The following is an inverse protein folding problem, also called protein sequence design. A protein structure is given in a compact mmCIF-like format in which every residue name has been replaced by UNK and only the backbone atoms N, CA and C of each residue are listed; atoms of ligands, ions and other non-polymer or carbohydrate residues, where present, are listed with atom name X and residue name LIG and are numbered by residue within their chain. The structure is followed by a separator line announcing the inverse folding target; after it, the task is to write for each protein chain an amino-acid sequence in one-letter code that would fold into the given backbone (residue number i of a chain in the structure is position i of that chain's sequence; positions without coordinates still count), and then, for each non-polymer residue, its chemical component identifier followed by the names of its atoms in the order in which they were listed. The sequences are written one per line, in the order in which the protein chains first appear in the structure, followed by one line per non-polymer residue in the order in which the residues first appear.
data_IF_791845430253
#
_entry.id   IF_791845430253
#
_cell.length_a   1.000
_cell.length_b   1.000
_cell.length_c   1.000
_cell.angle_alpha   90.00
_cell.angle_beta   90.00
_cell.angle_gamma   90.00
#
_symmetry.space_group_name_H-M   'P 1'
#
loop_
_entity.id
_entity.type
_entity.pdbx_description
1 polymer ?
#
# COMPACT_ATOMS: atom_id res chain seq x y z
N UNK A 1 6.42 -3.20 11.36
CA UNK A 1 5.35 -3.17 10.18
C UNK A 1 6.03 -3.38 8.52
N UNK A 2 5.24 -4.12 7.86
CA UNK A 2 5.71 -4.19 6.50
C UNK A 2 4.92 -3.55 5.17
N UNK A 3 5.11 -2.65 4.37
CA UNK A 3 4.23 -2.30 3.23
C UNK A 3 4.71 -2.66 2.40
N UNK A 4 4.06 -3.01 1.44
CA UNK A 4 3.99 -3.63 0.08
C UNK A 4 3.19 -2.91 -1.05
N UNK A 5 4.19 -2.02 -2.25
CA UNK A 5 2.99 -1.69 -2.87
C UNK A 5 3.02 -2.85 -4.52
N UNK A 6 1.82 -2.66 -4.99
CA UNK A 6 1.87 -3.81 -6.25
C UNK A 6 1.43 -2.81 -7.37
N UNK A 7 2.32 -3.08 -8.48
CA UNK A 7 1.96 -2.36 -9.58
C UNK A 7 1.65 -3.56 -10.53
N UNK A 8 0.01 -3.78 -10.81
CA UNK A 8 -0.42 -4.23 -11.81
C UNK A 8 -1.01 -3.58 -12.80
N UNK A 9 -1.48 -4.56 -14.17
CA UNK A 9 -2.25 -4.35 -15.04
C UNK A 9 -3.49 -4.74 -14.66
N UNK A 10 -4.68 -4.54 -14.78
CA UNK A 10 -5.89 -5.00 -14.53
C UNK A 10 -6.69 -4.62 -15.82
N UNK A 11 -8.04 -5.75 -15.32
CA UNK A 11 -9.52 -4.95 -16.46
C UNK A 11 -10.60 -4.73 -15.28
N UNK A 12 -11.59 -4.79 -15.35
CA UNK A 12 -12.63 -5.07 -14.96
C UNK A 12 -12.69 -5.99 -13.43
N UNK A 13 -12.42 -7.08 -14.15
CA UNK A 13 -12.69 -8.21 -13.06
C UNK A 13 -11.69 -9.41 -13.05
N UNK A 14 -10.27 -8.87 -13.45
CA UNK A 14 -9.05 -9.77 -13.05
C UNK A 14 -7.74 -8.59 -13.08
N UNK A 15 -6.75 -9.09 -12.34
CA UNK A 15 -5.52 -8.98 -12.85
C UNK A 15 -5.10 -9.55 -13.91
N UNK A 16 -4.37 -8.89 -15.18
CA UNK A 16 -3.85 -9.30 -15.85
C UNK A 16 -2.23 -9.97 -16.43
N UNK A 17 -1.54 -9.12 -15.31
CA UNK A 17 0.24 -8.93 -15.06
C UNK A 17 0.40 -8.19 -13.66
N UNK A 18 1.24 -9.01 -13.09
CA UNK A 18 1.67 -7.57 -12.07
C UNK A 18 3.24 -7.62 -12.81
N UNK A 19 3.24 -6.13 -12.82
CA UNK A 19 4.74 -5.49 -13.58
C UNK A 19 5.78 -5.21 -12.55
N UNK A 20 5.36 -4.75 -11.34
CA UNK A 20 6.16 -4.88 -9.92
C UNK A 20 5.68 -4.71 -8.89
N UNK A 21 6.42 -5.28 -7.89
CA UNK A 21 6.42 -5.09 -6.62
C UNK A 21 7.72 -4.26 -5.54
N UNK A 22 7.10 -2.76 -4.71
CA UNK A 22 8.13 -2.31 -3.60
C UNK A 22 8.07 -2.75 -2.30
N UNK A 23 8.56 -2.76 -1.73
CA UNK A 23 8.52 -2.99 0.00
C UNK A 23 9.36 -2.10 0.51
N UNK A 24 8.70 -1.90 2.19
CA UNK A 24 9.61 -0.99 2.85
C UNK A 24 9.25 -1.66 4.12
N UNK A 25 10.03 -1.41 4.81
CA UNK A 25 9.72 -1.91 6.59
C UNK A 25 10.13 -0.41 7.51
N UNK A 26 9.17 -0.68 8.48
CA UNK A 26 9.10 0.08 9.39
C UNK A 26 9.13 -0.61 10.62
N UNK A 27 10.49 -0.35 11.97
CA UNK A 27 10.76 -1.21 12.55
C UNK A 27 9.97 -0.11 13.98
N UNK A 28 10.03 0.77 13.85
CA UNK A 28 8.78 1.31 14.95
C UNK A 28 7.65 1.58 15.04
N UNK A 29 6.38 1.60 16.31
CA UNK A 29 4.91 1.59 16.13
C UNK A 29 4.83 2.72 15.18
N UNK A 30 3.56 2.29 14.39
CA UNK A 30 2.98 3.29 13.18
C UNK A 30 1.97 4.03 14.03
N UNK A 31 2.82 5.28 13.61
CA UNK A 31 1.95 6.55 13.75
C UNK A 31 1.33 7.44 12.38
N UNK A 32 0.79 8.32 12.20
CA UNK A 32 0.59 8.66 10.53
C UNK A 32 1.79 8.89 9.76
N UNK A 33 2.85 9.90 10.12
CA UNK A 33 3.76 10.24 9.90
C UNK A 33 4.62 9.31 9.45
N UNK A 34 4.66 7.81 10.24
CA UNK A 34 5.81 6.41 9.57
C UNK A 34 4.98 5.68 9.28
N UNK A 35 3.38 5.64 9.16
CA UNK A 35 2.85 5.21 7.84
C UNK A 35 3.21 5.72 6.63
N UNK A 36 2.81 6.89 6.21
CA UNK A 36 3.07 7.62 5.16
C UNK A 36 4.32 7.90 4.49
N UNK A 37 5.16 7.77 5.16
CA UNK A 37 6.71 7.88 5.00
C UNK A 37 7.00 5.93 4.10
N UNK A 38 6.42 5.12 5.03
CA UNK A 38 6.97 3.81 5.18
C UNK A 38 5.84 3.44 3.40
N UNK A 39 4.43 3.89 3.08
CA UNK A 39 3.95 3.89 2.05
C UNK A 39 4.78 4.27 0.74
N UNK A 40 5.09 5.75 1.01
CA UNK A 40 5.37 6.45 -0.22
C UNK A 40 7.29 5.36 -0.29
N UNK A 41 7.86 5.21 0.76
CA UNK A 41 9.16 4.24 -0.04
C UNK A 41 8.76 3.10 -0.61
N UNK A 42 7.74 2.33 -0.03
CA UNK A 42 7.25 1.05 -1.00
C UNK A 42 7.12 1.10 -1.93
N UNK A 43 6.06 2.66 -2.45
CA UNK A 43 5.69 2.98 -3.72
C UNK A 43 6.97 3.45 -4.55
N UNK A 44 7.54 4.41 -4.09
CA UNK A 44 8.96 4.96 -4.86
C UNK A 44 10.17 3.45 -5.23
N UNK A 45 9.47 2.45 -4.30
CA UNK A 45 10.01 0.87 -4.63
C UNK A 45 9.79 0.54 -5.93
N UNK A 46 9.00 1.06 -6.50
CA UNK A 46 8.24 0.21 -7.97
C UNK A 46 9.05 0.64 -9.29
N UNK A 47 9.32 0.01 -9.99
CA UNK A 47 10.10 0.26 -11.44
C UNK A 47 8.76 0.80 -12.29
N UNK A 48 9.12 2.60 -12.14
CA UNK A 48 8.29 3.52 -12.58
C UNK A 48 6.60 3.77 -12.22
N UNK A 49 7.28 4.26 -11.17
CA UNK A 49 6.11 4.45 -10.59
C UNK A 49 4.94 5.07 -11.00
N UNK A 50 3.43 5.02 -10.88
CA UNK A 50 2.48 5.80 -11.45
C UNK A 50 2.49 6.52 -10.84
N UNK A 51 1.86 7.46 -12.08
CA UNK A 51 1.25 8.80 -11.67
C UNK A 51 -0.10 9.12 -11.48
N UNK A 52 -0.21 9.29 -10.36
CA UNK A 52 -2.12 9.65 -9.82
C UNK A 52 -1.97 10.04 -8.51
N UNK A 53 -3.28 9.92 -7.91
CA UNK A 53 -3.46 9.93 -6.45
C UNK A 53 -3.28 8.83 -6.25
N UNK A 54 -2.98 8.50 -4.88
CA UNK A 54 -3.03 7.51 -3.97
C UNK A 54 -4.65 7.43 -2.93
N UNK A 55 -5.16 6.75 -3.28
CA UNK A 55 -6.27 6.64 -2.71
C UNK A 55 -6.47 5.26 -1.38
N UNK A 56 -7.24 6.16 -0.42
CA UNK A 56 -7.16 4.89 0.90
C UNK A 56 -8.01 5.55 1.75
N UNK A 57 -8.56 4.22 2.47
CA UNK A 57 -9.73 4.33 3.18
C UNK A 57 -9.71 5.09 4.58
N UNK A 58 -10.54 5.02 5.29
CA UNK A 58 -10.46 6.13 6.77
C UNK A 58 -9.31 4.89 7.84
N UNK A 59 -9.62 3.63 7.41
CA UNK A 59 -9.55 2.74 8.59
C UNK A 59 -7.57 1.96 8.37
N UNK A 60 -6.99 3.04 6.97
CA UNK A 60 -5.71 2.41 6.32
C UNK A 60 -4.45 2.86 7.07
N UNK A 61 -4.85 3.77 8.07
CA UNK A 61 -3.63 4.88 9.31
C UNK A 61 -4.40 4.47 10.34
N UNK A 62 -4.41 3.32 10.70
CA UNK A 62 -4.47 3.08 12.19
C UNK A 62 -6.00 3.61 12.93
N UNK A 63 -6.81 4.07 12.30
CA UNK A 63 -8.25 4.65 12.96
C UNK A 63 -7.90 6.10 13.18
N UNK A 64 -6.52 6.23 13.00
CA UNK A 64 -6.46 8.13 13.22
C UNK A 64 -7.04 9.11 12.67
N UNK A 65 -7.63 9.94 14.15
CA UNK A 65 -8.79 10.96 13.71
C UNK A 65 -8.66 11.90 12.36
N UNK A 66 -10.05 11.93 11.58
CA UNK A 66 -9.67 12.02 10.22
C UNK A 66 -9.23 13.39 10.10
N UNK A 67 -9.20 14.27 11.01
CA UNK A 67 -8.54 15.84 11.30
C UNK A 67 -7.20 15.88 11.36
N UNK A 68 -6.22 14.82 11.84
CA UNK A 68 -5.00 14.50 11.44
C UNK A 68 -4.52 14.00 10.16
N UNK A 69 -5.27 13.15 9.40
CA UNK A 69 -5.31 12.43 8.06
C UNK A 69 -5.54 13.17 7.06
N UNK A 70 -6.84 14.07 7.09
CA UNK A 70 -7.46 14.56 5.82
C UNK A 70 -6.41 15.45 5.02
N UNK A 71 -5.29 16.34 6.02
CA UNK A 71 -4.37 17.08 5.27
C UNK A 71 -3.42 16.78 4.24
N UNK A 72 -2.74 15.37 4.89
CA UNK A 72 -2.41 14.47 4.03
C UNK A 72 -2.80 14.03 2.64
N UNK A 73 -4.16 14.47 2.37
CA UNK A 73 -4.61 13.78 1.19
C UNK A 73 -5.28 15.07 0.61
N UNK A 74 -5.06 15.43 -1.02
CA UNK A 74 -5.65 16.90 -1.08
C UNK A 74 -6.63 16.83 -1.83
N UNK A 75 -7.58 15.86 -1.51
CA UNK A 75 -9.32 15.50 -2.77
C UNK A 75 -9.74 14.79 -2.00
N UNK A 76 -11.06 14.47 -1.70
CA UNK A 76 -11.92 13.66 -1.12
C UNK A 76 -12.12 12.97 -2.40
N UNK A 77 -12.42 11.63 -2.17
CA UNK A 77 -11.94 11.11 -3.68
C UNK A 77 -12.91 9.92 -3.46
N UNK A 78 -14.53 9.91 -3.93
CA UNK A 78 -14.91 8.38 -4.00
C UNK A 78 -14.98 8.06 -4.91
N UNK A 79 -14.48 6.48 -5.45
CA UNK A 79 -15.02 5.65 -6.43
C UNK A 79 -15.41 4.48 -6.14
N UNK A 80 -15.87 3.87 -6.96
CA UNK A 80 -16.52 2.42 -7.05
C UNK A 80 -14.98 1.19 -7.63
N UNK A 81 -14.87 0.98 -6.37
CA UNK A 81 -13.44 -0.05 -6.59
C UNK A 81 -13.92 -1.53 -7.27
N UNK A 82 -13.21 -1.64 -8.31
CA UNK A 82 -13.88 -2.79 -9.27
C UNK A 82 -13.03 -4.19 -8.53
N UNK A 83 -13.28 -5.56 -8.83
CA UNK A 83 -12.96 -6.80 -8.50
C UNK A 83 -11.61 -6.61 -8.75
N UNK A 84 -10.59 -6.59 -9.58
CA UNK A 84 -9.71 -6.29 -9.72
C UNK A 84 -8.45 -5.53 -9.32
N UNK A 85 -9.01 -4.51 -8.89
CA UNK A 85 -8.57 -3.07 -8.02
C UNK A 85 -8.54 -4.07 -6.56
N UNK A 86 -9.70 -4.45 -5.99
CA UNK A 86 -10.05 -4.97 -4.51
C UNK A 86 -8.37 -7.05 -4.69
N UNK A 87 -8.63 -7.47 -5.57
CA UNK A 87 -7.60 -8.38 -5.65
C UNK A 87 -5.95 -8.01 -6.00
N UNK A 88 -5.95 -6.70 -6.39
CA UNK A 88 -4.38 -6.27 -6.25
C UNK A 88 -4.23 -5.88 -4.82
N UNK A 89 -5.11 -5.07 -4.24
CA UNK A 89 -4.92 -4.43 -2.79
C UNK A 89 -4.65 -5.73 -1.96
N UNK A 90 -5.37 -7.44 -2.25
CA UNK A 90 -5.35 -8.07 -1.70
C UNK A 90 -3.91 -8.89 -2.05
N UNK A 91 -3.20 -8.74 -3.30
CA UNK A 91 -1.79 -9.11 -3.93
C UNK A 91 -0.99 -8.43 -2.62
N UNK A 92 -1.01 -7.47 -2.70
CA UNK A 92 -0.12 -6.58 -2.13
C UNK A 92 0.15 -6.74 -0.30
N UNK A 93 -1.41 -7.21 0.15
CA UNK A 93 -0.78 -7.46 1.74
C UNK A 93 -0.38 -8.90 1.17
N UNK A 94 -1.04 -9.81 0.70
CA UNK A 94 -0.36 -11.24 0.67
C UNK A 94 1.90 -11.11 0.28
N UNK A 95 2.01 -10.16 -0.05
CA UNK A 95 3.56 -10.04 -0.28
C UNK A 95 4.01 -9.48 0.58
N UNK A 96 3.40 -8.13 1.43
CA UNK A 96 3.51 -7.41 2.71
C UNK A 96 3.89 -8.78 3.72
N UNK A 97 2.71 -9.85 3.95
CA UNK A 97 3.07 -10.64 4.93
C UNK A 97 3.91 -11.53 4.60
N UNK A 98 4.33 -11.97 3.22
CA UNK A 98 4.93 -13.20 2.90
C UNK A 98 6.34 -12.34 3.28
N UNK A 99 6.81 -10.82 2.65
CA UNK A 99 8.16 -10.22 2.81
C UNK A 99 8.01 -10.06 4.60
N UNK A 100 7.12 -10.07 5.45
CA UNK A 100 7.03 -9.81 7.08
C UNK A 100 7.96 -11.30 7.38
N UNK A 101 7.35 -12.21 7.30
CA UNK A 101 7.48 -13.59 7.67
C UNK A 101 9.08 -14.30 7.17
N UNK A 102 9.37 -13.75 6.12
CA UNK A 102 10.76 -14.48 5.64
C UNK A 102 11.88 -13.40 6.76
N UNK A 103 11.18 -11.89 6.83
CA UNK A 103 12.62 -11.61 7.65
C UNK A 103 12.15 -11.66 8.90
N UNK A 104 11.48 -12.49 9.51
CA UNK A 104 11.50 -13.17 11.05
C UNK A 104 12.50 -14.22 10.85
N UNK A 105 12.54 -15.43 9.49
CA UNK A 105 12.89 -16.45 9.46
C UNK A 105 14.13 -16.50 9.32
N UNK A 106 14.55 -15.24 8.45
CA UNK A 106 15.98 -14.93 8.52
C UNK A 106 16.93 -14.15 9.58
N UNK A 107 16.11 -14.41 10.97
CA UNK A 107 17.30 -13.97 12.08
C UNK A 107 17.25 -14.69 12.59
N UNK A 108 18.83 -15.25 12.65
CA UNK A 108 19.69 -16.27 12.57
C UNK A 108 20.87 -15.04 13.50
#
# INVERSE_FOLDING_TARGET
MVAAAVRAQVDAARIRSVDGMGFAVLAEPPDLEATLAVVAEATGDLAHPPEGPVVAEAGEFYEEPAEFVEPSFPTEFKYVETVAERQSVQAAHYAAYGARELLKSGGA
#
